data_IF_383717345894
#
_entry.id   IF_383717345894
#
_cell.length_a   1.000
_cell.length_b   1.000
_cell.length_c   1.000
_cell.angle_alpha   90.00
_cell.angle_beta   90.00
_cell.angle_gamma   90.00
#
_symmetry.space_group_name_H-M   'P 1'
#
loop_
_entity.id
_entity.type
_entity.pdbx_description
1 polymer ?
#
# COMPACT_ATOMS: atom_id res chain seq x y z
N UNK A 1 -15.11 8.65 -12.23
CA UNK A 1 -14.15 9.18 -11.59
C UNK A 1 -13.68 10.09 -12.87
N UNK A 2 -13.05 11.36 -13.12
CA UNK A 2 -13.16 11.96 -13.99
C UNK A 2 -10.97 11.99 -13.40
N UNK A 3 -10.20 12.50 -14.06
CA UNK A 3 -8.73 12.05 -14.50
C UNK A 3 -7.98 12.98 -14.87
N UNK A 4 -7.12 13.97 -14.52
CA UNK A 4 -5.84 14.40 -15.76
C UNK A 4 -4.58 14.08 -14.82
N UNK A 5 -3.97 13.26 -16.25
CA UNK A 5 -2.90 12.49 -15.40
C UNK A 5 -1.49 13.42 -16.97
N UNK A 6 -0.86 14.62 -16.64
CA UNK A 6 0.07 15.14 -17.27
C UNK A 6 1.33 14.16 -17.48
N UNK A 7 2.00 14.56 -18.50
CA UNK A 7 3.03 14.15 -19.27
C UNK A 7 4.08 13.55 -18.03
N UNK A 8 4.29 12.40 -17.73
CA UNK A 8 5.52 11.96 -16.65
C UNK A 8 4.84 11.83 -15.55
N UNK A 9 3.16 11.33 -15.14
CA UNK A 9 2.79 10.98 -14.43
C UNK A 9 2.21 9.17 -14.84
N UNK A 10 2.33 8.66 -13.68
CA UNK A 10 1.53 6.93 -14.14
C UNK A 10 0.45 7.41 -14.83
N UNK A 11 -0.28 6.75 -15.59
CA UNK A 11 -1.69 6.67 -15.51
C UNK A 11 -2.62 5.62 -15.40
N UNK A 12 -3.45 5.11 -14.11
CA UNK A 12 -3.79 4.29 -13.87
C UNK A 12 -4.30 3.51 -15.18
N UNK A 13 -4.13 1.93 -14.77
CA UNK A 13 -4.15 1.08 -15.84
C UNK A 13 -5.00 -0.11 -14.65
N UNK A 14 -5.12 -1.21 -15.76
CA UNK A 14 -5.34 -2.59 -14.81
C UNK A 14 -5.31 -2.73 -13.58
N UNK A 15 -4.16 -2.57 -13.22
CA UNK A 15 -3.74 -3.11 -11.65
C UNK A 15 -3.79 -1.77 -10.66
N UNK A 16 -4.29 -0.44 -11.09
CA UNK A 16 -4.92 0.72 -10.33
C UNK A 16 -6.10 0.22 -9.88
N UNK A 17 -6.77 -0.38 -11.38
CA UNK A 17 -8.56 -0.56 -11.30
C UNK A 17 -8.49 -1.58 -9.99
N UNK A 18 -7.63 -2.67 -10.19
CA UNK A 18 -7.76 -3.84 -9.39
C UNK A 18 -7.25 -3.82 -7.99
N UNK A 19 -6.85 -3.27 -7.77
CA UNK A 19 -6.21 -2.69 -6.51
C UNK A 19 -7.75 -1.55 -5.90
N UNK A 20 -7.91 -0.67 -6.58
CA UNK A 20 -9.35 -0.32 -6.08
C UNK A 20 -10.01 -0.55 -5.75
N UNK A 21 -10.71 -2.05 -6.13
CA UNK A 21 -11.91 -3.00 -6.20
C UNK A 21 -11.46 -3.43 -4.76
N UNK A 22 -10.09 -4.18 -4.66
CA UNK A 22 -10.07 -4.34 -3.44
C UNK A 22 -9.96 -3.52 -1.92
N UNK A 23 -9.58 -2.13 -2.19
CA UNK A 23 -9.71 -0.82 -1.37
C UNK A 23 -10.92 -0.79 -1.28
N UNK A 24 -11.64 -0.61 -2.22
CA UNK A 24 -13.49 -0.36 -2.18
C UNK A 24 -14.06 -1.90 -0.89
N UNK A 25 -13.15 -2.98 -1.35
CA UNK A 25 -13.72 -3.94 -0.63
C UNK A 25 -13.62 -4.00 1.14
N UNK A 26 -12.74 -3.01 1.35
CA UNK A 26 -12.24 -3.18 2.91
C UNK A 26 -13.20 -2.32 3.67
N UNK A 27 -14.40 -1.54 2.81
CA UNK A 27 -15.49 -0.63 3.32
C UNK A 27 -14.75 0.22 4.10
N UNK A 28 -14.10 1.31 3.77
CA UNK A 28 -13.41 2.05 4.51
C UNK A 28 -15.01 3.50 4.86
N UNK A 29 -14.84 4.02 6.25
CA UNK A 29 -16.06 5.04 6.56
C UNK A 29 -15.48 6.33 7.36
N UNK A 30 -16.37 7.00 7.59
CA UNK A 30 -15.48 8.34 7.81
C UNK A 30 -14.93 8.42 8.76
N UNK A 31 -14.62 7.26 9.48
CA UNK A 31 -13.50 7.01 10.65
C UNK A 31 -12.01 6.49 10.33
N UNK A 32 -12.09 5.96 9.02
CA UNK A 32 -10.85 5.08 8.13
C UNK A 32 -10.00 6.02 7.93
N UNK A 33 -8.51 5.82 8.25
CA UNK A 33 -7.95 6.74 7.89
C UNK A 33 -6.74 6.01 6.57
N UNK A 34 -6.82 6.70 5.66
CA UNK A 34 -6.11 5.64 4.24
C UNK A 34 -4.79 6.84 3.99
N UNK A 35 -3.90 5.79 3.46
CA UNK A 35 -2.86 6.45 3.17
C UNK A 35 -2.63 5.92 1.84
N UNK A 36 -2.59 6.69 0.76
CA UNK A 36 -1.88 6.49 -0.57
C UNK A 36 -0.15 6.58 -0.58
N UNK A 37 0.44 5.49 -1.19
CA UNK A 37 1.55 5.56 -1.37
C UNK A 37 2.14 5.44 -2.65
N UNK A 38 2.73 5.91 -2.94
CA UNK A 38 3.29 6.18 -4.86
C UNK A 38 1.58 6.83 -5.24
N UNK A 39 1.06 7.68 -4.99
CA UNK A 39 0.01 7.90 -5.42
C UNK A 39 -0.32 8.37 -6.99
N UNK A 40 0.95 8.50 -7.74
CA UNK A 40 0.96 9.20 -9.08
C UNK A 40 0.38 10.68 -9.51
N UNK A 41 -0.64 9.90 -10.04
CA UNK A 41 -2.39 11.50 -10.18
C UNK A 41 -3.48 11.11 -9.40
N UNK A 42 -3.27 10.06 -8.02
CA UNK A 42 -4.65 10.02 -7.17
C UNK A 42 -5.46 9.16 -7.16
N UNK A 43 -5.25 8.48 -8.09
CA UNK A 43 -6.35 7.36 -8.55
C UNK A 43 -7.26 6.80 -7.01
N UNK A 44 -6.37 5.85 -6.68
CA UNK A 44 -6.13 5.43 -5.35
C UNK A 44 -6.49 5.59 -4.15
N UNK A 45 -6.24 7.18 -4.25
CA UNK A 45 -6.60 8.13 -2.53
C UNK A 45 -8.05 8.69 -3.27
N UNK A 46 -8.39 9.11 -4.52
CA UNK A 46 -9.95 9.64 -4.96
C UNK A 46 -10.90 8.37 -4.67
N UNK A 47 -10.59 7.09 -4.97
CA UNK A 47 -11.27 5.87 -4.81
C UNK A 47 -11.63 5.73 -3.19
N UNK A 48 -10.32 5.76 -2.43
CA UNK A 48 -10.93 5.44 -1.01
C UNK A 48 -11.87 6.42 -0.68
N UNK A 49 -11.56 8.09 -0.86
CA UNK A 49 -12.05 9.08 -0.50
C UNK A 49 -13.60 9.11 -1.05
N UNK A 50 -13.88 8.56 -2.10
CA UNK A 50 -15.49 8.46 -2.66
C UNK A 50 -16.04 7.05 -2.01
N UNK A 51 -14.97 5.81 -2.03
CA UNK A 51 -15.38 4.82 -1.22
C UNK A 51 -16.51 5.13 0.50
N UNK A 52 -15.62 6.38 1.29
CA UNK A 52 -16.60 6.82 2.31
C UNK A 52 -15.37 7.03 3.44
N UNK A 53 -13.93 6.91 3.12
CA UNK A 53 -12.53 7.40 3.94
C UNK A 53 -13.03 8.60 4.40
N UNK A 54 -13.05 8.67 5.71
CA UNK A 54 -12.69 10.32 6.53
C UNK A 54 -11.66 11.11 6.22
N UNK A 55 -10.71 10.57 6.28
CA UNK A 55 -9.64 11.12 6.20
C UNK A 55 -8.58 10.07 5.22
N UNK A 56 -7.81 11.08 3.99
CA UNK A 56 -7.28 10.33 2.61
C UNK A 56 -6.09 11.11 2.98
N UNK A 57 -4.84 10.66 2.96
CA UNK A 57 -3.79 11.17 2.40
C UNK A 57 -3.00 10.78 1.57
N UNK A 58 -2.14 11.13 0.27
CA UNK A 58 -1.85 10.86 -0.77
C UNK A 58 -0.08 11.53 -0.87
N UNK A 59 0.60 10.12 -1.08
CA UNK A 59 2.11 10.72 -0.99
C UNK A 59 2.82 10.20 -2.35
N UNK A 60 3.72 11.36 -2.73
CA UNK A 60 4.77 10.90 -3.77
C UNK A 60 5.63 11.76 -3.92
N UNK A 61 6.97 11.34 -4.30
CA UNK A 61 8.49 12.10 -4.72
C UNK A 61 7.86 13.03 -6.19
N UNK A 62 7.17 12.95 -6.51
CA UNK A 62 7.03 13.64 -8.18
C UNK A 62 5.73 15.03 -7.96
N UNK A 63 6.54 16.18 -7.81
CA UNK A 63 5.36 17.70 -7.64
C UNK A 63 4.53 17.04 -8.85
N UNK A 64 4.54 16.78 -10.02
CA UNK A 64 3.46 16.54 -10.82
C UNK A 64 2.64 15.69 -10.41
N UNK A 65 2.90 14.87 -10.29
CA UNK A 65 2.22 13.65 -9.62
C UNK A 65 1.18 14.23 -8.24
N UNK A 66 1.87 14.83 -7.47
CA UNK A 66 0.86 15.82 -5.88
C UNK A 66 0.38 17.15 -6.98
N UNK A 67 0.23 17.21 -7.84
CA UNK A 67 -0.31 18.36 -8.21
C UNK A 67 -1.27 17.94 -8.79
N UNK A 68 -1.46 17.06 -9.83
CA UNK A 68 -2.37 15.92 -10.47
C UNK A 68 -3.59 15.32 -9.64
N UNK A 69 -2.88 14.97 -8.55
CA UNK A 69 -3.80 14.17 -7.52
C UNK A 69 -4.63 15.22 -6.78
N UNK A 70 -3.83 16.35 -6.67
CA UNK A 70 -4.62 17.48 -5.84
C UNK A 70 -5.76 17.99 -7.07
N UNK A 71 -5.90 18.04 -8.02
CA UNK A 71 -6.28 18.67 -8.88
C UNK A 71 -7.36 17.21 -9.33
N UNK A 72 -7.44 16.00 -9.85
CA UNK A 72 -8.25 15.07 -9.80
C UNK A 72 -9.19 15.08 -8.41
N UNK A 73 -8.33 15.08 -7.19
CA UNK A 73 -9.42 15.32 -5.84
C UNK A 73 -10.86 16.30 -5.96
N UNK A 74 -10.01 17.36 -6.46
CA UNK A 74 -11.08 18.79 -6.85
C UNK A 74 -11.92 18.63 -7.79
N UNK A 75 -11.64 17.69 -9.27
CA UNK A 75 -12.46 17.44 -10.13
C UNK A 75 -13.69 16.53 -9.60
N UNK A 76 -13.26 15.51 -8.57
CA UNK A 76 -14.46 14.18 -8.55
C UNK A 76 -14.92 14.48 -6.47
N UNK A 77 -14.68 16.31 -6.24
CA UNK A 77 -15.56 16.44 -5.14
C UNK A 77 -15.23 15.91 -3.69
N UNK A 78 -13.90 14.86 -3.80
CA UNK A 78 -13.47 14.67 -2.91
C UNK A 78 -12.09 15.25 -2.05
N UNK A 79 -11.86 15.40 -0.63
CA UNK A 79 -10.86 15.64 -0.32
C UNK A 79 -9.57 14.57 0.33
N UNK A 80 -8.50 15.17 -0.20
CA UNK A 80 -7.23 14.18 -0.39
C UNK A 80 -6.32 15.33 0.34
N UNK A 81 -5.31 14.66 1.50
CA UNK A 81 -3.93 15.39 1.82
C UNK A 81 -3.17 15.22 0.92
N UNK A 82 -2.84 15.88 -0.16
CA UNK A 82 -1.69 15.12 -1.12
C UNK A 82 -0.27 15.84 -1.04
N UNK A 83 0.53 15.19 -0.61
CA UNK A 83 2.05 15.66 0.20
C UNK A 83 3.03 15.12 -0.83
N UNK A 84 4.14 15.87 -0.93
CA UNK A 84 4.91 15.45 -1.77
C UNK A 84 6.14 15.27 -0.73
N UNK A 85 6.62 13.88 -0.81
CA UNK A 85 8.30 13.19 0.04
C UNK A 85 8.32 11.72 -0.59
N UNK A 86 8.99 11.68 0.00
CA UNK A 86 9.74 9.86 -0.19
C UNK A 86 8.81 9.00 1.03
N UNK A 87 8.31 8.05 0.74
CA UNK A 87 7.48 7.06 1.14
C UNK A 87 6.55 8.17 2.49
N UNK A 88 7.37 7.46 3.26
CA UNK A 88 6.19 7.67 5.00
C UNK A 88 7.29 9.11 5.29
N UNK A 89 8.24 9.48 4.76
CA UNK A 89 8.76 10.59 5.43
C UNK A 89 8.01 11.98 5.66
N UNK A 90 6.93 12.61 4.73
CA UNK A 90 5.86 13.33 5.08
C UNK A 90 4.53 13.67 5.86
N UNK A 91 4.72 11.80 6.41
CA UNK A 91 3.72 11.32 7.24
C UNK A 91 4.14 10.97 8.19
N UNK A 92 5.42 11.05 8.90
CA UNK A 92 5.86 10.47 9.97
C UNK A 92 5.72 10.72 11.46
N UNK A 93 5.26 9.55 12.29
CA UNK A 93 4.40 9.58 13.63
C UNK A 93 3.59 9.21 12.92
N UNK A 94 2.29 9.17 12.05
CA UNK A 94 1.17 8.72 11.62
C UNK A 94 0.89 7.56 11.49
N UNK A 95 -0.26 7.00 11.94
CA UNK A 95 -1.16 5.96 11.91
C UNK A 95 -2.52 5.48 11.42
N UNK A 96 -2.23 4.37 10.22
CA UNK A 96 -3.58 4.37 8.45
C UNK A 96 -4.05 2.90 9.33
N UNK A 97 -5.05 3.48 9.25
CA UNK A 97 -6.23 1.85 8.73
C UNK A 97 -6.06 1.04 7.73
N UNK A 98 -5.93 1.96 6.49
CA UNK A 98 -5.64 0.75 5.40
C UNK A 98 -4.72 2.10 4.70
N UNK A 99 -3.48 0.93 4.14
CA UNK A 99 -2.56 1.85 3.55
C UNK A 99 -2.81 0.90 2.23
N UNK A 100 -2.71 1.75 1.06
CA UNK A 100 -2.53 1.01 -0.57
C UNK A 100 -0.96 2.16 -1.03
N UNK A 101 -0.84 0.68 -1.90
CA UNK A 101 0.04 1.32 -2.46
C UNK A 101 0.32 0.06 -4.23
N UNK A 102 0.28 0.99 -5.18
CA UNK A 102 0.93 0.50 -6.58
C UNK A 102 2.31 1.29 -7.04
N UNK A 103 3.41 0.55 -6.11
CA UNK A 103 4.61 1.21 -6.37
C UNK A 103 5.25 1.42 -7.85
N UNK A 104 6.45 2.00 -8.82
CA UNK A 104 6.69 1.46 -9.48
C UNK A 104 7.35 0.17 -9.64
N UNK A 105 6.98 -0.60 -10.56
CA UNK A 105 7.82 -2.16 -9.96
C UNK A 105 8.19 -2.86 -11.59
N UNK A 106 8.20 -2.41 -12.69
CA UNK A 106 8.99 -2.87 -13.72
C UNK A 106 10.37 -2.77 -13.97
N UNK A 107 11.01 -3.85 -13.85
CA UNK A 107 12.01 -3.78 -14.64
C UNK A 107 13.18 -3.21 -15.35
N UNK A 108 14.57 -2.80 -14.98
CA UNK A 108 14.96 -1.43 -15.64
C UNK A 108 16.66 -2.12 -16.02
N UNK A 109 17.59 -1.72 -16.51
CA UNK A 109 18.72 -2.17 -16.87
C UNK A 109 19.71 -2.48 -16.11
N UNK A 110 19.94 -1.62 -14.86
CA UNK A 110 20.42 -1.19 -13.91
C UNK A 110 19.55 -1.45 -12.55
N UNK A 111 20.09 -1.08 -11.50
CA UNK A 111 19.66 -1.31 -10.21
C UNK A 111 19.17 0.41 -9.81
N UNK A 112 19.95 1.25 -10.95
CA UNK A 112 19.20 2.74 -10.26
C UNK A 112 17.81 2.61 -10.40
N UNK A 113 17.51 3.79 -9.01
CA UNK A 113 16.19 4.51 -10.20
C UNK A 113 16.43 5.63 -10.34
N UNK A 114 15.64 5.68 -11.34
CA UNK A 114 15.84 7.03 -12.35
C UNK A 114 15.24 8.62 -11.59
N UNK A 115 16.22 9.15 -11.41
CA UNK A 115 16.15 10.65 -10.83
C UNK A 115 15.65 11.43 -11.62
N UNK A 116 15.01 11.22 -12.49
CA UNK A 116 14.32 12.20 -13.27
C UNK A 116 13.54 11.63 -15.01
N UNK A 117 12.66 12.49 -15.32
CA UNK A 117 11.98 11.33 -16.57
C UNK A 117 11.01 10.53 -16.12
N UNK A 118 10.36 10.21 -17.42
CA UNK A 118 8.91 9.36 -17.22
C UNK A 118 9.55 7.84 -16.73
N UNK A 119 10.47 7.67 -17.08
CA UNK A 119 11.17 6.01 -16.32
C UNK A 119 10.24 5.98 -15.19
N UNK A 120 10.95 7.16 -14.17
CA UNK A 120 10.87 7.30 -12.88
C UNK A 120 9.22 6.57 -12.62
N UNK A 121 8.34 6.90 -13.51
CA UNK A 121 6.84 6.36 -12.79
C UNK A 121 6.71 4.75 -13.12
N UNK A 122 7.63 4.01 -13.47
CA UNK A 122 7.50 2.55 -13.63
C UNK A 122 9.19 1.61 -13.21
N UNK A 123 9.66 2.87 -14.00
CA UNK A 123 11.15 1.55 -13.47
C UNK A 123 11.70 1.26 -12.12
N UNK A 124 11.86 -0.10 -11.45
CA UNK A 124 12.44 -0.50 -10.28
C UNK A 124 13.32 -1.16 -9.63
N UNK A 125 14.77 -0.85 -10.57
CA UNK A 125 15.58 -1.98 -10.38
C UNK A 125 16.04 -2.85 -11.47
N UNK A 126 17.05 -3.70 -11.23
CA UNK A 126 17.06 -4.81 -12.09
C UNK A 126 16.19 -6.07 -12.06
N UNK A 127 15.29 -5.99 -10.88
CA UNK A 127 14.32 -7.21 -10.28
C UNK A 127 12.99 -6.51 -10.58
N UNK A 128 13.05 -5.23 -10.69
CA UNK A 128 11.39 -4.58 -10.60
C UNK A 128 11.09 -4.40 -8.91
N UNK A 129 12.18 -4.38 -7.80
CA UNK A 129 11.97 -4.52 -6.52
C UNK A 129 11.88 -3.29 -5.31
N UNK A 130 12.83 -2.49 -6.39
CA UNK A 130 13.60 -1.60 -5.61
C UNK A 130 12.84 -0.52 -5.05
N UNK A 131 11.47 -0.36 -5.24
CA UNK A 131 10.60 0.10 -4.51
C UNK A 131 9.69 -0.30 -3.82
N UNK A 132 9.54 -1.34 -4.37
CA UNK A 132 8.11 -2.28 -3.68
C UNK A 132 8.60 -2.16 -2.45
N UNK A 133 10.04 -3.04 -2.69
CA UNK A 133 10.79 -3.53 -1.13
C UNK A 133 11.21 -2.35 -0.21
N UNK A 134 11.11 -1.36 -0.76
CA UNK A 134 10.85 -0.07 0.57
C UNK A 134 9.56 0.10 1.02
N UNK A 135 8.47 0.22 0.12
CA UNK A 135 7.26 0.17 0.84
C UNK A 135 7.12 -0.57 1.85
N UNK A 136 7.54 -2.50 1.44
CA UNK A 136 7.23 -3.35 2.00
C UNK A 136 7.62 -3.08 3.84
N UNK A 137 9.03 -2.70 3.20
CA UNK A 137 9.88 -2.41 5.09
C UNK A 137 9.31 -1.16 5.75
N UNK A 138 8.76 -0.36 4.86
CA UNK A 138 8.63 1.10 5.90
C UNK A 138 6.90 1.21 6.32
N UNK A 139 5.93 0.50 5.51
CA UNK A 139 4.65 0.85 5.22
C UNK A 139 3.81 0.26 6.76
N UNK A 140 4.32 -1.27 7.43
CA UNK A 140 3.91 -1.91 8.09
C UNK A 140 4.07 -1.33 9.80
N UNK A 141 5.17 -0.69 9.63
CA UNK A 141 5.42 0.74 10.78
C UNK A 141 4.38 1.88 10.59
N UNK A 142 3.51 2.45 9.83
CA UNK A 142 2.63 3.43 9.68
C UNK A 142 0.68 2.79 9.63
N UNK A 143 0.83 1.32 10.16
CA UNK A 143 -0.31 0.55 10.37
C UNK A 143 -0.38 0.80 11.84
N UNK A 144 -1.98 1.56 11.93
CA UNK A 144 -2.75 1.08 13.21
C UNK A 144 -2.86 -0.07 13.89
N UNK A 145 -3.04 -0.29 14.49
CA UNK A 145 -3.64 -1.75 15.25
C UNK A 145 -5.02 -2.45 14.30
N UNK A 146 -4.71 -3.52 13.89
CA UNK A 146 -5.76 -4.20 13.18
C UNK A 146 -5.53 -3.45 11.72
N UNK A 147 -4.81 -2.37 10.96
CA UNK A 147 -4.85 -1.84 9.97
C UNK A 147 -4.71 -3.07 8.60
N UNK A 148 -4.52 -2.82 7.40
CA UNK A 148 -4.11 -3.17 6.29
C UNK A 148 -2.95 -2.80 5.26
N UNK A 149 -2.43 -3.14 5.12
CA UNK A 149 -1.59 -2.91 3.90
C UNK A 149 -1.80 -3.84 2.57
N UNK A 150 -2.62 -3.16 1.62
CA UNK A 150 -2.54 -3.26 0.13
C UNK A 150 -1.87 -3.07 -1.06
N UNK A 151 -1.05 -3.90 -1.40
CA UNK A 151 -0.16 -4.26 -2.29
C UNK A 151 0.07 -4.78 -3.81
N UNK A 152 0.09 -3.86 -4.96
CA UNK A 152 -0.16 -4.47 -6.06
C UNK A 152 1.06 -4.71 -6.77
N UNK A 153 1.47 -6.06 -7.87
CA UNK A 153 3.01 -5.84 -8.98
C UNK A 153 2.75 -6.76 -9.32
N UNK A 154 3.47 -6.89 -9.93
CA UNK A 154 3.64 -8.32 -11.31
C UNK A 154 4.53 -9.70 -10.77
N UNK A 155 3.68 -10.63 -11.37
CA UNK A 155 4.64 -12.34 -10.73
C UNK A 155 6.37 -12.04 -11.04
N UNK A 156 6.43 -11.02 -12.25
CA UNK A 156 7.65 -10.95 -12.76
C UNK A 156 9.07 -10.33 -11.24
N UNK A 157 8.16 -9.48 -10.62
CA UNK A 157 9.11 -9.19 -9.58
C UNK A 157 9.25 -10.45 -8.41
N UNK A 158 8.69 -11.52 -8.61
CA UNK A 158 8.22 -12.45 -7.21
C UNK A 158 7.02 -12.24 -6.46
N UNK A 159 6.78 -13.57 -6.37
CA UNK A 159 5.14 -13.08 -5.06
C UNK A 159 6.47 -13.41 -3.26
N UNK A 160 6.54 -14.71 -3.60
CA UNK A 160 7.36 -15.42 -2.19
C UNK A 160 8.42 -14.03 -1.56
N UNK A 161 9.31 -13.35 -2.05
CA UNK A 161 9.94 -12.32 -1.45
C UNK A 161 8.89 -11.17 -1.02
N UNK A 162 7.54 -11.22 -1.67
CA UNK A 162 6.98 -10.06 -0.97
C UNK A 162 6.41 -10.57 0.03
N UNK A 163 5.78 -11.45 0.57
CA UNK A 163 5.09 -12.75 1.19
C UNK A 163 5.75 -12.63 2.72
N UNK A 164 7.30 -12.82 1.80
CA UNK A 164 8.25 -13.23 3.44
C UNK A 164 8.40 -11.86 4.00
N UNK A 165 8.70 -10.96 3.30
CA UNK A 165 8.79 -9.62 3.81
C UNK A 165 7.41 -9.17 4.91
N UNK A 166 6.65 -9.10 4.24
CA UNK A 166 5.50 -8.88 5.15
C UNK A 166 4.91 -9.84 6.60
N UNK A 167 5.43 -11.15 6.20
CA UNK A 167 5.40 -11.89 6.84
C UNK A 167 6.59 -11.61 8.39
N UNK A 168 7.37 -11.01 7.82
CA UNK A 168 8.69 -10.87 8.47
C UNK A 168 8.33 -9.78 9.71
N UNK A 169 7.78 -8.51 9.08
CA UNK A 169 6.95 -7.41 9.49
C UNK A 169 6.29 -7.96 10.90
N UNK A 170 5.77 -9.05 11.08
CA UNK A 170 4.71 -9.41 11.88
C UNK A 170 3.52 -9.21 11.29
N UNK A 171 2.90 -9.41 9.63
CA UNK A 171 1.86 -8.97 9.61
C UNK A 171 1.16 -10.43 8.99
N UNK A 172 -0.66 -10.75 9.01
CA UNK A 172 -1.10 -11.38 8.66
C UNK A 172 -0.67 -11.85 6.70
N UNK A 173 -0.68 -12.87 6.33
CA UNK A 173 -0.32 -12.62 4.65
C UNK A 173 -1.46 -12.91 3.79
N UNK A 174 -1.59 -12.19 2.62
CA UNK A 174 -2.82 -13.11 1.87
C UNK A 174 -2.68 -12.30 0.31
N UNK A 175 -2.75 -13.25 -0.60
CA UNK A 175 -2.72 -13.25 -1.78
C UNK A 175 -4.30 -13.08 -2.56
N UNK A 176 -5.04 -11.77 -2.37
CA UNK A 176 -6.58 -11.32 -2.62
C UNK A 176 -6.90 -11.96 -3.73
N UNK A 177 -5.85 -11.70 -4.77
CA UNK A 177 -5.49 -12.03 -6.48
C UNK A 177 -4.87 -12.05 -6.97
N UNK A 178 -4.80 -12.95 -8.14
CA UNK A 178 -4.06 -13.02 -9.14
C UNK A 178 -5.11 -13.04 -10.70
N UNK A 179 -4.58 -12.10 -11.16
CA UNK A 179 -4.98 -12.04 -12.60
C UNK A 179 -3.53 -12.05 -13.59
N UNK A 180 -3.83 -13.42 -14.49
CA UNK A 180 -2.75 -13.96 -15.33
C UNK A 180 -3.60 -13.37 -16.88
N UNK A 181 -2.34 -12.92 -17.28
CA UNK A 181 -2.73 -12.16 -18.83
C UNK A 181 -1.64 -11.80 -19.84
N UNK A 182 -1.42 -11.33 -20.61
CA UNK A 182 -0.44 -11.03 -21.69
C UNK A 182 0.49 -9.71 -20.72
N UNK A 183 1.73 -9.86 -21.18
CA UNK A 183 2.35 -9.15 -20.70
C UNK A 183 1.84 -7.48 -20.87
N UNK A 184 2.35 -6.56 -19.66
CA UNK A 184 2.42 -5.02 -20.15
C UNK A 184 3.04 -4.17 -21.22
N UNK A 185 2.78 -3.52 -21.80
CA UNK A 185 3.72 -3.12 -22.82
C UNK A 185 5.05 -2.69 -22.38
N UNK A 186 5.04 -1.89 -21.33
CA UNK A 186 6.66 -1.61 -20.59
C UNK A 186 7.33 -3.17 -20.17
N UNK A 187 6.48 -4.09 -20.39
CA UNK A 187 6.95 -5.61 -19.76
C UNK A 187 7.39 -6.27 -21.26
N UNK A 188 6.40 -6.02 -21.93
CA UNK A 188 6.75 -6.92 -23.57
C UNK A 188 7.84 -6.43 -24.25
N UNK A 189 8.49 -4.59 -23.91
CA UNK A 189 9.95 -4.30 -24.79
C UNK A 189 10.76 -4.73 -23.55
N UNK A 190 10.76 -5.40 -22.90
CA UNK A 190 11.82 -6.07 -22.26
C UNK A 190 12.14 -7.17 -21.99
N UNK A 191 10.82 -7.93 -22.82
CA UNK A 191 11.05 -9.03 -22.80
C UNK A 191 12.20 -10.24 -22.45
N UNK A 192 13.10 -10.19 -23.68
CA UNK A 192 14.26 -10.83 -24.05
C UNK A 192 15.20 -10.79 -22.84
N UNK A 193 15.32 -8.98 -21.98
CA UNK A 193 16.44 -8.89 -20.87
C UNK A 193 15.80 -9.48 -19.43
N UNK A 194 14.30 -9.56 -19.83
CA UNK A 194 13.59 -10.62 -18.36
C UNK A 194 14.18 -12.11 -19.00
N UNK A 195 13.80 -12.32 -20.11
CA UNK A 195 14.21 -14.29 -20.20
C UNK A 195 15.43 -14.41 -19.64
N UNK A 196 16.68 -13.69 -20.28
CA UNK A 196 17.64 -13.54 -20.02
C UNK A 196 18.31 -13.55 -18.69
N UNK A 197 17.45 -12.84 -17.65
CA UNK A 197 17.54 -13.02 -16.22
C UNK A 197 17.07 -13.96 -15.24
N UNK A 198 15.86 -14.98 -16.26
CA UNK A 198 15.52 -15.66 -15.58
C UNK A 198 13.98 -15.44 -14.83
N UNK A 199 13.96 -13.47 -15.14
CA UNK A 199 12.34 -13.06 -14.48
C UNK A 199 11.19 -13.68 -14.50
N UNK A 200 11.58 -13.88 -16.52
CA UNK A 200 10.62 -14.09 -17.02
C UNK A 200 10.57 -15.47 -18.20
N UNK A 201 9.01 -16.53 -17.89
CA UNK A 201 9.38 -17.38 -19.16
C UNK A 201 8.64 -16.94 -20.64
N UNK A 202 8.80 -17.73 -21.86
CA UNK A 202 8.27 -17.47 -23.41
C UNK A 202 8.37 -16.12 -23.96
N UNK A 203 9.51 -15.49 -23.50
CA UNK A 203 9.72 -13.82 -24.17
C UNK A 203 8.84 -13.07 -24.01
N UNK A 204 8.53 -12.27 -25.56
CA UNK A 204 7.66 -11.22 -25.48
C UNK A 204 6.16 -11.68 -25.52
N UNK A 205 6.18 -13.23 -26.32
CA UNK A 205 4.28 -14.25 -26.01
C UNK A 205 4.33 -14.22 -24.51
N UNK A 206 5.58 -14.41 -23.58
CA UNK A 206 4.52 -14.69 -22.33
C UNK A 206 3.90 -13.97 -21.53
N UNK A 207 3.13 -14.52 -20.54
CA UNK A 207 1.99 -14.09 -19.71
C UNK A 207 2.62 -13.78 -18.02
N UNK A 208 2.35 -12.95 -17.42
CA UNK A 208 2.07 -12.41 -16.15
C UNK A 208 1.56 -12.66 -15.14
N UNK A 209 1.50 -12.45 -14.40
CA UNK A 209 0.35 -12.67 -13.28
C UNK A 209 0.38 -10.92 -12.18
N UNK A 210 -0.82 -10.20 -12.67
CA UNK A 210 -1.07 -8.96 -11.77
C UNK A 210 -1.17 -9.19 -10.45
N UNK A 211 -0.55 -9.35 -9.22
CA UNK A 211 -0.80 -9.71 -7.58
C UNK A 211 -1.81 -8.99 -7.15
N UNK A 212 -2.78 -8.95 -6.34
CA UNK A 212 -3.04 -7.98 -5.63
C UNK A 212 -2.88 -8.78 -4.04
N UNK A 213 -1.89 -8.43 -3.06
CA UNK A 213 -1.39 -8.50 -1.93
C UNK A 213 -1.68 -7.86 -0.27
N UNK A 214 -2.52 -8.37 0.38
CA UNK A 214 -2.82 -7.89 1.91
C UNK A 214 -1.88 -8.72 2.90
N UNK A 215 -1.34 -7.29 3.87
CA UNK A 215 -0.96 -7.91 5.15
C UNK A 215 -1.73 -6.83 5.95
N UNK A 216 -2.10 -7.78 6.61
CA UNK A 216 -2.76 -7.10 8.10
C UNK A 216 -2.00 -7.27 9.26
N UNK A 217 -2.14 -6.40 10.14
CA UNK A 217 -1.41 -5.83 11.30
C UNK A 217 -2.63 -6.49 12.35
N UNK A 218 -1.64 -7.25 13.46
CA UNK A 218 -2.64 -7.65 14.41
C UNK A 218 -3.74 -7.11 15.34
N UNK A 219 -4.72 -7.25 16.05
CA UNK A 219 -5.56 -6.06 16.53
C UNK A 219 -4.42 -5.92 18.18
N UNK A 220 -4.46 -4.56 19.00
CA UNK A 220 -4.27 -4.83 19.97
C UNK A 220 -4.65 -5.55 21.05
N UNK A 221 -4.12 -6.34 21.51
CA UNK A 221 -4.72 -7.14 23.09
C UNK A 221 -5.47 -6.03 23.78
N UNK A 222 -6.53 -6.03 23.94
CA UNK A 222 -7.65 -5.40 24.79
C UNK A 222 -6.88 -6.02 26.25
N UNK A 223 -5.81 -5.65 27.26
CA UNK A 223 -5.21 -5.78 28.32
C UNK A 223 -6.24 -5.92 29.11
N UNK A 224 -6.75 -7.31 29.86
CA UNK A 224 -8.41 -6.78 30.35
C UNK A 224 -7.72 -6.32 31.75
N UNK A 225 -7.74 -4.83 32.13
CA UNK A 225 -7.33 -3.92 32.84
C UNK A 225 -9.09 -4.33 34.09
N UNK A 226 -8.83 -5.69 34.88
CA UNK A 226 -10.37 -6.02 35.65
C UNK A 226 -9.85 -6.76 36.75
N UNK A 227 -8.58 -7.28 38.23
CA UNK A 227 -8.63 -7.90 38.57
C UNK A 227 -7.87 -6.53 39.95
N UNK A 228 -8.72 -5.49 40.06
CA UNK A 228 -8.05 -5.16 41.40
C UNK A 228 -9.13 -5.90 42.68
N UNK A 229 -8.32 -6.75 43.27
CA UNK A 229 -9.20 -7.60 44.42
C UNK A 229 -9.55 -6.93 45.16
N UNK A 230 -11.31 -6.54 45.80
CA UNK A 230 -11.43 -6.48 47.14
C UNK A 230 -10.73 -6.67 47.80
N UNK A 231 -10.00 -6.01 49.44
CA UNK A 231 -9.33 -6.53 50.40
C UNK A 231 -10.63 -6.59 51.57
N UNK A 232 -10.42 -8.13 52.28
CA UNK A 232 -11.39 -7.90 52.46
C UNK A 232 -11.23 -7.39 53.77
N UNK A 233 -11.98 -6.48 54.37
CA UNK A 233 -11.79 -5.53 55.93
C UNK A 233 -11.96 -6.78 57.13
N UNK A 234 -10.89 -6.75 58.08
CA UNK A 234 -11.57 -7.58 59.33
C UNK A 234 -12.02 -7.05 60.00
N UNK A 235 -13.40 -8.08 60.19
CA UNK A 235 -14.34 -7.82 61.43
C UNK A 235 -13.64 -7.83 62.76
N UNK A 236 -13.83 -6.66 62.97
CA UNK A 236 -13.29 -6.44 65.58
C UNK A 236 -14.64 -7.40 65.66
N UNK A 237 -14.61 -8.27 66.27
CA UNK A 237 -14.84 -9.17 67.83
C UNK A 237 -14.76 -8.47 68.99
N UNK A 238 -15.85 -7.10 69.24
CA UNK A 238 -15.64 -7.34 70.74
C UNK A 238 -16.65 -7.96 71.38
N UNK A 239 -15.96 -8.28 72.32
CA UNK A 239 -16.89 -9.44 73.54
C UNK A 239 -17.47 -8.37 74.27
N UNK A 240 -18.98 -8.81 74.69
CA UNK A 240 -19.05 -8.44 76.31
C UNK A 240 -19.14 -9.73 77.34
N UNK A 241 -18.59 -9.07 78.29
CA UNK A 241 -18.83 -9.98 79.01
C UNK A 241 -19.34 -9.18 80.70
N UNK A 242 -20.12 -9.80 81.43
CA UNK A 242 -20.94 -9.39 82.47
C UNK A 242 -22.60 -9.74 82.40
#
# INVERSE_FOLDING_TARGET
MRLVTPPGVFAPISDSRLLAAHLMAERPDARTRVLDLCTGGGYLAVAAAQAGAGDVTAVDLSRRAVLSARVNARLNGVRVRALRGDLLEPVRGERFDLIVANPPYVPAADDGLPARGPARAWAAGRDGRALLDQVLAQAPSALAPGGSLLVVHSSVCGEDPTLDRLRAAGLGVEVLERVRGPLGPLMRERADMLVARGLLSGGARGEEEVLVIAGRAGRASVEADGARGGDPHPAHAQGLRA
#
